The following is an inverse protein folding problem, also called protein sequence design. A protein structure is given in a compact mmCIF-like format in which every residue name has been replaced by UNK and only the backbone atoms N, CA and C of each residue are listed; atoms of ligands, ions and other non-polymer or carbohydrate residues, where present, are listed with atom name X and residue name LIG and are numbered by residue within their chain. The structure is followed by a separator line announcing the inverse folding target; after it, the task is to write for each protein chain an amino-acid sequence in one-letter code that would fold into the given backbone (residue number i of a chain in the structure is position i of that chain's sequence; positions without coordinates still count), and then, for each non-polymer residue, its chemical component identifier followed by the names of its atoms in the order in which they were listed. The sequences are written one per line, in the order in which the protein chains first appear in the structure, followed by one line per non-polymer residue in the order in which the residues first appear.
data_IF_626609096405
#
_entry.id   IF_626609096405
#
_cell.length_a   1.000
_cell.length_b   1.000
_cell.length_c   1.000
_cell.angle_alpha   90.00
_cell.angle_beta   90.00
_cell.angle_gamma   90.00
#
_symmetry.space_group_name_H-M   'P 1'
#
loop_
_entity.id
_entity.type
_entity.pdbx_description
1 polymer ?
#
# COMPACT_ATOMS: atom_id res chain seq x y z
N UNK A 1 -49.38 33.86 38.08
CA UNK A 1 -48.14 32.95 38.79
C UNK A 1 -47.52 31.55 38.06
N UNK A 2 -46.33 32.98 37.01
CA UNK A 2 -45.07 31.96 36.42
C UNK A 2 -45.33 30.49 37.21
N UNK A 3 -45.36 29.48 36.62
CA UNK A 3 -44.63 27.70 36.62
C UNK A 3 -43.25 27.84 35.82
N UNK A 4 -42.25 27.72 35.93
CA UNK A 4 -41.39 27.08 35.55
C UNK A 4 -41.36 25.81 35.71
N UNK A 5 -41.09 25.65 33.90
CA UNK A 5 -41.10 24.22 33.32
C UNK A 5 -38.95 24.17 32.86
N UNK A 6 -38.30 23.39 34.16
CA UNK A 6 -37.67 22.97 33.83
C UNK A 6 -36.97 21.87 33.41
N UNK A 7 -36.70 21.82 31.71
CA UNK A 7 -36.18 21.31 30.64
C UNK A 7 -34.77 20.49 31.28
N UNK A 8 -34.92 19.38 31.88
CA UNK A 8 -33.92 18.66 31.80
C UNK A 8 -33.17 18.07 30.52
N UNK A 9 -32.15 18.54 29.70
CA UNK A 9 -30.94 18.23 28.98
C UNK A 9 -30.65 16.86 29.23
N UNK A 10 -30.68 15.90 28.68
CA UNK A 10 -29.83 14.48 29.11
C UNK A 10 -29.38 14.61 27.94
N UNK A 11 -28.29 15.24 28.38
CA UNK A 11 -26.77 15.09 27.08
C UNK A 11 -26.09 13.72 27.16
N UNK A 12 -26.60 13.08 26.47
CA UNK A 12 -26.19 11.45 25.97
C UNK A 12 -24.86 12.29 25.34
N UNK A 13 -23.48 12.11 26.17
CA UNK A 13 -22.24 11.79 25.52
C UNK A 13 -22.33 10.38 25.38
N UNK A 14 -22.51 10.38 23.63
CA UNK A 14 -22.32 9.09 22.53
C UNK A 14 -20.85 9.07 22.56
N UNK A 15 -19.92 8.32 23.41
CA UNK A 15 -18.68 8.09 23.56
C UNK A 15 -18.61 6.86 22.22
N UNK A 16 -18.11 7.84 20.98
CA UNK A 16 -17.68 6.89 19.65
C UNK A 16 -17.17 5.87 20.79
N UNK A 17 -17.28 4.52 20.24
CA UNK A 17 -16.41 3.66 20.30
C UNK A 17 -15.23 4.02 19.24
N UNK A 18 -14.51 4.26 20.02
CA UNK A 18 -12.60 4.11 19.70
C UNK A 18 -12.58 2.73 19.00
N UNK A 19 -12.64 2.07 18.09
CA UNK A 19 -12.20 0.98 17.92
C UNK A 19 -10.45 1.30 18.18
N UNK A 20 -10.14 0.45 19.01
CA UNK A 20 -8.55 0.79 19.62
C UNK A 20 -8.22 -0.40 18.23
N UNK A 21 -7.08 -0.06 17.94
CA UNK A 21 -6.39 -0.90 16.63
C UNK A 21 -5.26 -1.18 17.80
N UNK A 22 -4.76 -2.54 17.47
CA UNK A 22 -4.50 -2.88 18.37
C UNK A 22 -3.08 -2.31 18.55
N UNK A 23 -2.02 -2.67 19.60
CA UNK A 23 -0.75 -2.02 20.11
C UNK A 23 0.08 -1.66 18.99
N UNK A 24 0.29 -0.46 18.62
CA UNK A 24 1.52 0.52 17.47
C UNK A 24 2.93 -0.78 17.50
N UNK A 25 2.87 -1.49 16.56
CA UNK A 25 3.75 -2.17 16.14
C UNK A 25 5.20 -1.62 15.99
N UNK A 26 6.52 -1.64 16.33
CA UNK A 26 7.49 -0.87 16.24
C UNK A 26 8.21 -1.09 14.41
N UNK A 27 9.20 -0.24 14.36
CA UNK A 27 10.16 -0.59 13.36
C UNK A 27 10.71 -1.74 13.76
N UNK A 28 11.09 -2.52 12.50
CA UNK A 28 12.12 -3.67 12.90
C UNK A 28 13.39 -3.42 13.62
N UNK A 29 14.29 -3.69 14.69
CA UNK A 29 15.35 -3.03 14.56
C UNK A 29 16.49 -3.26 13.37
N UNK A 30 16.32 -4.71 12.79
CA UNK A 30 16.97 -4.93 11.53
C UNK A 30 16.67 -4.03 10.71
N UNK A 31 15.80 -3.35 10.38
CA UNK A 31 15.50 -2.17 9.13
C UNK A 31 16.22 -0.90 9.66
N UNK A 32 16.81 -0.52 8.42
CA UNK A 32 17.40 0.70 8.31
C UNK A 32 17.11 1.34 8.14
N UNK A 33 16.66 2.73 8.83
CA UNK A 33 15.85 4.09 7.82
C UNK A 33 16.35 4.90 7.12
N UNK A 34 15.74 5.70 6.39
CA UNK A 34 16.36 7.45 6.25
C UNK A 34 16.85 8.17 7.10
N UNK A 35 17.59 8.83 7.37
CA UNK A 35 17.81 9.93 8.75
C UNK A 35 16.53 10.85 9.25
N UNK A 36 15.75 11.50 8.05
CA UNK A 36 14.48 11.81 8.23
C UNK A 36 13.53 10.87 9.31
N UNK A 37 13.61 9.58 9.30
CA UNK A 37 12.78 8.63 9.98
C UNK A 37 12.82 8.47 11.37
N UNK A 38 13.35 9.43 12.29
CA UNK A 38 13.68 9.27 13.87
C UNK A 38 12.31 9.07 14.06
N UNK A 39 12.36 8.19 15.38
CA UNK A 39 10.77 7.87 16.51
C UNK A 39 10.35 9.26 16.57
N UNK A 40 10.55 10.06 17.14
CA UNK A 40 9.96 11.36 16.97
C UNK A 40 9.01 11.72 15.52
N UNK A 41 9.91 11.47 14.59
CA UNK A 41 9.24 11.84 13.56
C UNK A 41 7.75 10.37 13.18
N UNK A 42 8.00 9.54 13.30
CA UNK A 42 7.47 8.38 13.06
C UNK A 42 6.56 8.40 13.57
N UNK A 43 6.23 9.19 15.05
CA UNK A 43 5.43 9.59 16.42
C UNK A 43 4.42 10.40 15.78
N UNK A 44 4.40 11.55 15.10
CA UNK A 44 3.99 12.73 14.33
C UNK A 44 3.51 12.46 13.23
N UNK A 45 3.76 11.34 12.28
CA UNK A 45 3.09 10.53 11.37
C UNK A 45 2.20 9.54 11.77
N UNK A 46 1.99 9.08 12.73
CA UNK A 46 1.36 7.55 13.10
C UNK A 46 -0.01 8.91 13.43
N UNK A 47 -0.28 10.17 13.58
CA UNK A 47 -1.98 10.33 13.58
C UNK A 47 -2.45 10.24 12.20
N UNK A 48 -1.56 10.26 11.21
CA UNK A 48 -1.85 10.42 9.51
C UNK A 48 -2.42 8.98 8.94
N UNK A 49 -1.42 7.77 9.72
CA UNK A 49 -1.50 6.76 9.17
C UNK A 49 -2.01 5.41 10.16
N UNK A 50 -2.36 5.63 11.09
CA UNK A 50 -3.41 5.07 12.10
C UNK A 50 -4.24 4.23 11.88
N UNK A 51 -5.62 4.94 11.07
CA UNK A 51 -6.50 4.60 10.61
C UNK A 51 -6.28 3.96 8.98
N UNK A 52 -5.13 3.57 8.51
CA UNK A 52 -4.63 2.18 7.89
C UNK A 52 -3.90 1.28 8.08
N UNK A 53 -3.21 1.37 9.25
CA UNK A 53 -2.21 0.74 9.96
C UNK A 53 -2.02 0.73 11.36
N UNK A 54 -1.59 -0.36 12.03
CA UNK A 54 -0.92 -0.15 13.35
C UNK A 54 0.87 -0.46 13.35
N UNK A 55 0.89 -0.56 12.33
CA UNK A 55 2.70 -1.37 11.54
C UNK A 55 3.72 0.49 11.41
N UNK A 56 4.40 1.06 12.33
CA UNK A 56 5.43 1.86 11.90
C UNK A 56 6.13 1.70 10.95
N UNK A 57 6.23 0.35 10.42
CA UNK A 57 7.48 0.39 9.11
C UNK A 57 6.13 0.51 7.93
N UNK A 58 5.30 -0.02 7.86
CA UNK A 58 4.13 0.47 7.36
C UNK A 58 3.90 1.94 6.94
N UNK A 59 3.50 2.23 8.39
CA UNK A 59 3.66 3.94 8.07
C UNK A 59 4.77 5.05 7.73
N UNK A 60 5.70 4.46 7.52
CA UNK A 60 7.12 4.93 7.17
C UNK A 60 6.76 4.64 5.43
N UNK A 61 6.75 3.70 5.30
CA UNK A 61 6.56 3.19 3.52
C UNK A 61 5.67 4.07 3.13
N UNK A 62 4.33 4.36 3.77
CA UNK A 62 3.43 5.53 2.98
C UNK A 62 3.83 6.91 2.92
N UNK A 63 4.67 7.58 3.98
CA UNK A 63 5.26 8.64 4.24
C UNK A 63 6.03 9.33 3.11
N UNK A 64 7.16 7.96 2.32
CA UNK A 64 7.78 8.09 1.51
C UNK A 64 7.69 8.29 0.15
N UNK A 65 6.37 7.76 -0.16
CA UNK A 65 5.15 8.00 -0.91
C UNK A 65 5.15 9.68 -1.14
N UNK A 66 5.58 10.67 -0.56
CA UNK A 66 4.99 11.93 -0.49
C UNK A 66 6.03 12.67 -1.47
N UNK A 67 5.72 12.89 -2.27
CA UNK A 67 6.57 14.31 -2.93
C UNK A 67 7.36 13.36 -4.28
N UNK A 68 6.84 11.88 -4.71
CA UNK A 68 6.56 10.97 -5.89
C UNK A 68 5.65 10.74 -6.49
N UNK A 69 5.94 10.12 -7.82
CA UNK A 69 4.29 9.93 -8.62
C UNK A 69 3.47 8.95 -7.52
N UNK A 70 3.90 8.04 -6.73
CA UNK A 70 3.40 7.13 -5.55
C UNK A 70 2.14 8.36 -4.79
N UNK A 71 2.46 9.22 -4.56
CA UNK A 71 1.99 10.39 -3.65
C UNK A 71 -0.04 10.07 -3.86
N UNK A 72 -0.31 9.63 -4.87
CA UNK A 72 -1.76 9.48 -5.84
C UNK A 72 -2.08 8.23 -5.08
N UNK A 73 -1.11 6.86 -4.52
CA UNK A 73 -1.05 5.27 -4.08
C UNK A 73 -1.25 5.89 -2.49
N UNK A 74 -0.76 6.60 -2.07
CA UNK A 74 -0.55 7.06 -1.21
C UNK A 74 -2.42 7.52 -0.70
N UNK A 75 -2.70 8.84 -1.13
CA UNK A 75 -3.84 9.16 -1.24
C UNK A 75 -5.02 8.35 -1.62
N UNK A 76 -5.28 7.17 -2.40
CA UNK A 76 -6.17 6.16 -2.50
C UNK A 76 -6.20 5.28 -1.23
N UNK A 77 -4.75 4.86 -0.49
CA UNK A 77 -4.94 4.28 0.68
C UNK A 77 -5.50 5.32 1.32
N UNK A 78 -5.53 6.45 1.65
CA UNK A 78 -6.30 7.33 3.09
C UNK A 78 -7.65 7.65 2.51
N UNK A 79 -8.27 6.94 1.52
CA UNK A 79 -9.74 7.06 1.48
C UNK A 79 -10.02 7.57 -0.02
N UNK A 80 -9.08 8.17 -0.51
CA UNK A 80 -9.43 9.16 -1.86
C UNK A 80 -9.16 7.44 -3.17
N UNK A 81 -10.26 6.84 -3.04
CA UNK A 81 -10.05 5.41 -3.31
C UNK A 81 -11.94 5.28 -3.93
N UNK A 82 -12.66 4.12 -4.59
CA UNK A 82 -13.55 3.86 -5.34
C UNK A 82 -14.70 3.93 -3.99
N UNK A 83 -14.42 3.40 -2.48
CA UNK A 83 -14.90 2.84 -1.70
C UNK A 83 -15.33 4.71 -0.62
N UNK A 84 -14.49 5.12 -0.70
CA UNK A 84 -14.41 6.41 0.10
C UNK A 84 -13.80 6.27 1.35
N UNK A 85 -13.38 5.11 1.73
CA UNK A 85 -12.59 4.58 2.93
C UNK A 85 -11.42 4.32 3.37
N UNK A 86 -10.49 4.79 4.35
CA UNK A 86 -9.28 4.06 4.65
C UNK A 86 -8.46 2.38 3.74
N UNK A 87 -7.88 2.27 3.29
CA UNK A 87 -7.81 1.23 2.86
C UNK A 87 -6.73 0.47 3.59
N UNK A 88 -7.20 -0.88 4.39
CA UNK A 88 -6.43 -1.48 5.61
C UNK A 88 -5.27 -2.43 5.23
N UNK A 89 -4.13 -2.06 6.04
CA UNK A 89 -2.60 -2.55 5.48
C UNK A 89 -2.15 -3.34 6.67
N UNK A 90 -2.17 -4.80 6.65
CA UNK A 90 -1.56 -5.99 7.47
C UNK A 90 -0.78 -6.99 6.47
N UNK A 91 0.60 -6.89 7.03
CA UNK A 91 1.38 -8.19 6.70
C UNK A 91 0.18 -9.64 7.09
N UNK A 92 0.63 -10.84 6.66
CA UNK A 92 -0.99 -11.77 6.50
C UNK A 92 -0.29 -12.89 5.55
N UNK A 93 -0.61 -14.02 6.37
CA UNK A 93 -0.35 -15.41 5.41
C UNK A 93 -1.15 -15.40 4.60
N UNK A 94 -0.91 -15.03 3.38
CA UNK A 94 -1.77 -15.12 1.91
C UNK A 94 -2.25 -16.57 1.54
N UNK A 95 -1.68 -17.21 1.93
CA UNK A 95 -2.39 -18.75 1.86
C UNK A 95 -3.87 -19.04 2.43
N UNK A 96 -3.88 -18.16 4.12
CA UNK A 96 -5.38 -17.79 4.71
C UNK A 96 -6.09 -17.11 3.95
N UNK A 97 -5.87 -16.72 2.45
CA UNK A 97 -6.78 -15.52 1.68
C UNK A 97 -7.21 -16.65 0.74
N UNK A 98 -6.08 -17.49 0.33
CA UNK A 98 -6.29 -18.07 -0.87
C UNK A 98 -4.89 -18.88 -1.23
N UNK A 99 -5.20 -20.47 -1.14
CA UNK A 99 -4.07 -21.42 -1.37
C UNK A 99 -2.99 -20.36 -2.60
N UNK A 100 -3.64 -20.23 -3.73
CA UNK A 100 -2.79 -19.87 -4.67
C UNK A 100 -2.01 -18.16 -4.99
N UNK A 101 -2.47 -17.41 -3.42
CA UNK A 101 -1.68 -16.11 -3.34
C UNK A 101 -0.86 -16.28 -2.40
N UNK A 102 -0.09 -18.00 -1.96
CA UNK A 102 0.94 -18.36 -1.16
C UNK A 102 1.90 -17.29 -1.28
N UNK A 103 2.60 -17.58 -2.59
CA UNK A 103 3.88 -16.75 -2.89
C UNK A 103 4.00 -15.45 -3.38
N UNK A 104 2.77 -15.18 -3.27
CA UNK A 104 2.56 -13.57 -4.00
C UNK A 104 3.24 -12.58 -3.00
N UNK A 105 3.46 -11.40 -3.47
CA UNK A 105 4.51 -10.37 -2.24
C UNK A 105 3.67 -9.60 -1.47
N UNK A 106 2.25 -9.31 -2.58
CA UNK A 106 1.10 -8.91 -1.83
C UNK A 106 -0.11 -9.07 -2.72
N UNK A 107 -1.26 -8.83 -1.91
CA UNK A 107 -2.86 -8.89 -2.60
C UNK A 107 -3.87 -7.47 -2.19
N UNK A 108 -4.31 -6.48 -3.08
CA UNK A 108 -5.45 -5.95 -2.79
C UNK A 108 -6.55 -6.81 -2.54
N UNK A 109 -7.33 -6.93 -1.66
CA UNK A 109 -8.41 -7.48 -1.22
C UNK A 109 -9.73 -6.65 -0.98
N UNK A 110 -10.85 -6.67 -1.74
CA UNK A 110 -12.04 -6.14 -1.27
C UNK A 110 -13.13 -7.50 -0.41
N UNK A 111 -13.27 -7.07 0.97
CA UNK A 111 -14.12 -7.09 2.01
C UNK A 111 -15.27 -6.56 2.12
N UNK A 112 -16.48 -6.59 1.66
CA UNK A 112 -17.84 -6.01 1.00
C UNK A 112 -17.38 -4.65 0.75
N UNK A 113 -18.06 -3.46 1.29
CA UNK A 113 -17.39 -2.27 1.11
C UNK A 113 -15.81 -1.85 1.63
N UNK A 114 -14.83 -2.47 1.90
CA UNK A 114 -13.48 -2.09 2.07
C UNK A 114 -12.52 -3.06 1.93
N UNK A 115 -11.54 -2.01 1.38
CA UNK A 115 -10.21 -2.42 0.57
C UNK A 115 -9.48 -2.81 1.85
N UNK A 116 -8.14 -3.81 1.47
CA UNK A 116 -7.31 -4.35 2.05
C UNK A 116 -6.36 -4.34 1.32
N UNK A 117 -5.01 -3.89 2.10
CA UNK A 117 -3.76 -4.57 1.14
C UNK A 117 -3.45 -5.84 1.95
N UNK A 118 -2.99 -6.93 1.95
CA UNK A 118 -2.02 -7.79 2.99
C UNK A 118 -0.63 -7.96 1.94
N UNK A 119 0.17 -7.92 2.81
CA UNK A 119 1.75 -7.79 2.56
C UNK A 119 1.82 -9.59 2.97
N UNK A 120 2.77 -10.13 2.04
CA UNK A 120 3.45 -11.47 2.69
C UNK A 120 4.20 -11.33 3.73
N UNK A 121 4.05 -11.61 5.23
CA UNK A 121 4.79 -11.79 6.24
C UNK A 121 6.55 -11.68 5.52
N UNK A 122 7.14 -12.24 4.73
CA UNK A 122 8.81 -12.83 4.47
C UNK A 122 9.06 -11.14 3.86
N UNK A 123 8.49 -9.93 4.10
CA UNK A 123 8.61 -8.87 3.52
C UNK A 123 8.46 -7.56 4.82
N UNK A 124 8.01 -8.03 6.14
CA UNK A 124 8.06 -7.77 7.22
C UNK A 124 9.67 -6.83 7.96
N UNK A 125 10.61 -7.24 7.22
CA UNK A 125 11.83 -6.63 7.47
C UNK A 125 11.95 -5.81 6.13
N UNK A 126 11.73 -5.69 5.00
CA UNK A 126 12.21 -4.92 4.05
C UNK A 126 12.13 -3.78 4.21
N UNK A 127 13.12 -2.92 3.31
CA UNK A 127 13.17 -1.54 3.24
C UNK A 127 12.60 -0.49 3.17
N UNK A 128 11.41 0.20 3.69
CA UNK A 128 10.75 1.02 3.72
C UNK A 128 9.93 1.52 2.06
N UNK A 129 11.00 1.79 1.85
CA UNK A 129 11.39 2.56 -0.12
C UNK A 129 10.39 1.14 -0.82
N UNK A 130 11.13 0.15 -0.59
CA UNK A 130 10.73 -1.07 -1.43
C UNK A 130 9.12 -1.55 -1.01
N UNK A 131 8.83 -1.91 0.34
CA UNK A 131 7.56 -1.80 0.44
C UNK A 131 6.44 -0.41 0.09
N UNK A 132 7.34 0.68 -0.17
CA UNK A 132 6.26 2.04 -0.82
C UNK A 132 5.80 1.61 -1.90
N UNK A 133 6.59 1.22 -2.59
CA UNK A 133 6.90 0.77 -3.97
C UNK A 133 5.49 -0.29 -4.33
N UNK A 134 5.71 -1.52 -3.91
CA UNK A 134 4.62 -2.24 -3.26
C UNK A 134 3.30 -1.83 -3.67
N UNK A 135 3.16 -0.89 -2.22
CA UNK A 135 2.07 -0.50 -2.01
C UNK A 135 1.67 0.66 -2.59
N UNK A 136 2.30 1.68 -3.67
CA UNK A 136 2.03 2.06 -4.87
C UNK A 136 0.92 1.19 -5.77
N UNK A 137 1.33 -0.26 -6.00
CA UNK A 137 0.64 -0.72 -6.87
C UNK A 137 -0.36 -1.28 -6.19
N UNK A 138 -0.97 -1.86 -5.05
CA UNK A 138 -1.83 -2.78 -4.48
C UNK A 138 -2.78 -1.69 -4.47
N UNK A 139 -2.59 -0.02 -4.23
CA UNK A 139 -3.23 0.88 -4.20
C UNK A 139 -4.13 0.83 -5.68
N UNK A 140 -4.17 0.49 -6.47
CA UNK A 140 -4.52 0.60 -7.73
C UNK A 140 -6.12 -0.46 -7.65
N UNK A 141 -5.79 -1.64 -7.02
CA UNK A 141 -6.71 -2.68 -7.45
C UNK A 141 -7.82 -2.23 -6.09
N UNK A 142 -8.63 -1.22 -6.92
CA UNK A 142 -9.94 -0.65 -5.63
C UNK A 142 -11.29 -1.33 -6.07
N UNK A 143 -11.00 -2.62 -6.87
CA UNK A 143 -12.93 -2.84 -6.96
C UNK A 143 -12.12 -4.81 -6.78
N UNK A 144 -13.29 -5.79 -7.53
CA UNK A 144 -12.97 -6.63 -7.53
C UNK A 144 -12.95 -7.41 -8.95
N UNK A 145 -12.50 -6.82 -9.84
CA UNK A 145 -11.98 -6.80 -11.10
C UNK A 145 -10.36 -6.78 -10.99
N UNK A 146 -9.76 -7.55 -11.96
CA UNK A 146 -7.95 -7.38 -12.44
C UNK A 146 -7.98 -7.83 -13.95
N UNK A 147 -7.24 -6.71 -14.35
CA UNK A 147 -7.28 -7.65 -15.88
C UNK A 147 -5.28 -7.32 -16.24
N UNK A 148 -4.85 -7.71 -17.53
CA UNK A 148 -3.14 -7.77 -17.56
C UNK A 148 -3.21 -6.32 -18.13
N UNK A 149 -4.11 -5.58 -18.18
CA UNK A 149 -3.70 -3.99 -18.62
C UNK A 149 -3.87 -3.34 -17.77
N UNK A 150 -4.11 -3.68 -16.38
CA UNK A 150 -4.37 -3.18 -14.67
C UNK A 150 -3.10 -3.31 -14.01
N UNK A 151 -2.54 -5.12 -14.30
CA UNK A 151 -1.14 -5.61 -13.57
C UNK A 151 -0.07 -4.48 -14.76
N UNK A 152 -0.49 -4.59 -15.98
CA UNK A 152 0.78 -3.53 -16.32
C UNK A 152 1.27 -2.45 -15.86
N UNK A 153 -0.36 -1.54 -15.24
CA UNK A 153 -0.07 -0.53 -15.34
C UNK A 153 0.30 -0.58 -13.52
N UNK A 154 -0.19 -1.16 -12.91
CA UNK A 154 0.38 -1.05 -11.17
C UNK A 154 2.01 -1.54 -11.08
N UNK A 155 2.32 -2.70 -12.21
CA UNK A 155 3.99 -3.22 -12.32
C UNK A 155 4.98 -1.88 -12.60
N UNK A 156 4.08 -1.37 -13.50
CA UNK A 156 4.72 0.53 -14.18
C UNK A 156 4.60 1.46 -13.10
N UNK A 157 3.96 1.73 -12.08
CA UNK A 157 3.77 2.75 -11.17
C UNK A 157 4.44 2.20 -10.35
N UNK A 158 4.79 0.86 -10.06
CA UNK A 158 5.39 0.42 -8.74
C UNK A 158 7.08 1.00 -9.21
N UNK A 159 7.05 0.55 -10.70
CA UNK A 159 9.22 0.85 -11.19
C UNK A 159 9.16 2.23 -11.38
N UNK A 160 8.16 3.34 -11.32
CA UNK A 160 8.61 4.43 -11.63
C UNK A 160 8.75 5.54 -10.20
N UNK A 161 7.90 4.68 -9.71
CA UNK A 161 7.85 5.13 -7.73
C UNK A 161 9.36 3.82 -7.24
N UNK A 162 9.47 2.99 -7.55
CA UNK A 162 10.63 3.20 -7.11
C UNK A 162 12.07 3.59 -7.73
N UNK A 163 12.39 4.06 -8.80
CA UNK A 163 12.80 5.39 -9.70
C UNK A 163 12.95 5.95 -8.68
N UNK A 164 11.63 7.33 -8.16
CA UNK A 164 11.43 8.15 -7.41
C UNK A 164 12.33 8.06 -6.18
N UNK A 165 12.06 7.13 -5.36
CA UNK A 165 12.29 6.90 -4.13
C UNK A 165 14.16 6.26 -4.42
N UNK A 166 14.49 5.65 -5.28
CA UNK A 166 16.35 5.38 -5.09
C UNK A 166 16.70 7.16 -5.53
N UNK A 167 15.93 7.89 -5.93
CA UNK A 167 16.49 9.03 -6.06
C UNK A 167 16.55 10.25 -4.68
N UNK A 168 15.68 9.80 -3.92
CA UNK A 168 15.63 10.74 -3.05
C UNK A 168 16.04 9.90 -1.74
N UNK A 169 16.08 8.71 -1.66
CA UNK A 169 16.54 7.40 -0.24
C UNK A 169 17.54 6.12 -1.34
N UNK A 170 19.05 6.74 -1.58
CA UNK A 170 19.72 6.05 -2.80
C UNK A 170 20.46 4.66 -1.53
N UNK A 171 20.30 4.62 -0.43
CA UNK A 171 20.79 3.79 0.79
C UNK A 171 19.54 2.65 0.48
N UNK A 172 18.48 2.98 0.33
CA UNK A 172 17.33 2.15 0.02
C UNK A 172 17.63 0.61 -0.28
N UNK A 173 18.62 0.38 -1.67
CA UNK A 173 18.88 -0.45 -2.28
C UNK A 173 19.56 -1.32 -2.37
N UNK A 174 18.83 -2.30 -0.81
CA UNK A 174 19.76 -3.42 -0.26
C UNK A 174 19.43 -4.52 -0.65
N UNK A 175 20.54 -4.84 -2.15
CA UNK A 175 19.51 -5.49 -3.02
C UNK A 175 19.78 -7.52 -2.51
N UNK A 176 20.02 -7.31 -0.96
CA UNK A 176 20.57 -9.25 -0.40
C UNK A 176 18.94 -9.67 -0.18
N UNK A 177 17.55 -8.49 -0.04
CA UNK A 177 16.36 -8.31 0.22
C UNK A 177 15.48 -8.87 -1.11
N UNK A 178 14.40 -9.67 -1.08
CA UNK A 178 13.46 -10.07 -2.03
C UNK A 178 12.88 -9.14 -2.96
N UNK A 179 12.60 -8.08 -1.74
CA UNK A 179 11.75 -6.93 -2.23
C UNK A 179 12.12 -6.28 -2.93
N UNK A 180 13.94 -5.46 -3.07
CA UNK A 180 14.37 -4.76 -3.63
C UNK A 180 14.78 -5.40 -4.52
N UNK A 181 15.01 -6.78 -4.92
CA UNK A 181 15.49 -7.78 -6.15
C UNK A 181 14.59 -7.32 -6.94
N UNK A 182 13.27 -7.93 -6.77
CA UNK A 182 12.01 -7.93 -7.41
C UNK A 182 11.78 -6.07 -7.78
N UNK A 183 11.91 -4.98 -7.22
CA UNK A 183 11.80 -3.58 -7.53
C UNK A 183 13.03 -3.41 -8.46
N UNK A 184 14.20 -3.58 -8.35
CA UNK A 184 15.14 -4.04 -8.95
C UNK A 184 15.08 -3.79 -10.88
N UNK A 185 13.93 -5.47 -10.64
CA UNK A 185 13.91 -6.10 -11.61
C UNK A 185 12.86 -4.95 -12.41
N UNK A 186 11.75 -4.33 -11.91
CA UNK A 186 10.94 -3.88 -12.61
C UNK A 186 11.17 -2.88 -13.57
N UNK A 187 12.32 -1.81 -12.21
CA UNK A 187 13.15 -0.95 -12.72
C UNK A 187 13.89 -1.23 -13.69
N UNK A 188 14.76 -2.56 -13.99
CA UNK A 188 15.66 -2.43 -15.47
C UNK A 188 14.37 -2.59 -16.51
N UNK A 189 13.24 -3.32 -16.17
CA UNK A 189 12.35 -3.62 -17.66
C UNK A 189 12.07 -2.28 -17.84
N UNK A 190 11.29 -1.46 -17.28
CA UNK A 190 11.20 0.05 -17.70
C UNK A 190 11.62 0.71 -18.43
N UNK A 191 13.22 0.67 -17.68
CA UNK A 191 14.59 1.57 -18.31
C UNK A 191 14.86 0.96 -19.73
N UNK A 192 14.74 -0.33 -19.78
CA UNK A 192 14.91 -1.27 -20.93
C UNK A 192 13.96 -0.69 -21.82
N UNK A 193 12.82 -0.45 -21.41
CA UNK A 193 11.58 -0.14 -22.45
C UNK A 193 11.78 1.30 -22.62
N UNK A 194 12.77 2.17 -22.41
CA UNK A 194 12.91 3.55 -22.60
C UNK A 194 11.93 4.68 -22.05
N UNK A 195 12.16 3.92 -20.68
CA UNK A 195 10.50 4.58 -20.05
C UNK A 195 9.34 4.23 -20.43
N UNK A 196 9.16 3.30 -20.82
CA UNK A 196 7.58 2.43 -21.42
C UNK A 196 7.70 1.26 -20.53
N UNK A 197 6.36 0.96 -20.46
CA UNK A 197 5.64 -0.05 -20.14
C UNK A 197 6.04 -1.17 -20.92
N UNK A 198 7.05 -1.44 -22.05
CA UNK A 198 6.64 -2.31 -23.32
C UNK A 198 6.91 -3.71 -22.59
N UNK A 199 8.48 -3.84 -21.70
CA UNK A 199 8.84 -4.95 -21.31
C UNK A 199 8.25 -5.48 -19.88
N UNK A 200 7.48 -4.40 -19.48
CA UNK A 200 6.64 -4.52 -17.95
C UNK A 200 5.52 -5.23 -18.70
N UNK A 201 4.64 -5.16 -19.62
CA UNK A 201 3.48 -5.55 -20.44
C UNK A 201 3.80 -7.41 -20.81
N UNK A 202 4.83 -7.47 -21.25
CA UNK A 202 5.73 -8.32 -21.58
C UNK A 202 5.79 -9.91 -20.23
N UNK A 203 6.35 -8.92 -19.56
CA UNK A 203 6.49 -10.04 -18.74
C UNK A 203 5.13 -10.16 -17.42
N UNK A 204 4.21 -8.75 -17.38
CA UNK A 204 2.66 -9.17 -16.90
C UNK A 204 2.00 -10.31 -17.88
N UNK A 205 1.89 -10.46 -19.28
CA UNK A 205 1.41 -11.11 -20.23
C UNK A 205 2.26 -12.87 -20.01
N UNK A 206 2.99 -13.02 -19.50
CA UNK A 206 3.74 -14.29 -19.48
C UNK A 206 3.79 -14.80 -17.97
N UNK A 207 3.42 -14.15 -17.09
CA UNK A 207 3.20 -14.23 -15.59
C UNK A 207 2.55 -15.56 -15.51
N UNK A 208 2.62 -16.84 -14.90
CA UNK A 208 1.91 -18.15 -14.66
C UNK A 208 0.56 -17.65 -13.42
N UNK A 209 0.95 -16.23 -12.71
CA UNK A 209 -0.05 -16.20 -11.35
C UNK A 209 -0.84 -15.21 -12.72
N UNK A 210 -1.31 -14.79 -13.73
CA UNK A 210 -2.06 -13.93 -14.30
C UNK A 210 -3.08 -14.60 -15.65
N UNK A 211 -2.47 -16.06 -15.76
CA UNK A 211 -3.06 -16.56 -16.43
C UNK A 211 -4.71 -16.55 -16.67
N UNK A 212 -5.20 -16.43 -17.58
CA UNK A 212 -7.03 -16.60 -17.20
C UNK A 212 -7.43 -14.80 -17.16
N UNK A 213 -6.45 -14.32 -16.79
CA UNK A 213 -7.24 -12.55 -16.66
C UNK A 213 -7.59 -12.25 -18.08
N UNK A 214 -8.52 -11.15 -17.95
CA UNK A 214 -9.10 -10.22 -19.12
C UNK A 214 -8.19 -9.24 -19.54
N UNK A 215 -7.95 -9.26 -20.51
CA UNK A 215 -7.55 -7.62 -20.97
C UNK A 215 -7.02 -6.47 -20.19
N UNK A 216 -8.65 -6.00 -20.39
CA UNK A 216 -8.83 -4.74 -19.64
C UNK A 216 -10.20 -5.19 -18.34
N UNK A 217 -10.06 -4.53 -17.56
CA UNK A 217 -10.97 -4.28 -16.35
C UNK A 217 -11.70 -2.74 -16.04
N UNK A 218 -12.78 -2.36 -15.90
CA UNK A 218 -13.19 -0.99 -15.70
C UNK A 218 -11.52 -0.15 -15.31
N UNK A 219 -11.82 0.99 -15.66
CA UNK A 219 -10.78 1.99 -15.66
C UNK A 219 -9.59 1.87 -16.03
N UNK A 220 -9.11 0.53 -16.88
CA UNK A 220 -7.81 -0.06 -17.48
C UNK A 220 -8.04 -0.47 -18.67
N UNK A 221 -7.77 0.72 -19.85
CA UNK A 221 -8.12 0.22 -21.19
C UNK A 221 -6.49 -0.45 -21.49
N UNK A 222 -6.72 -0.85 -22.66
CA UNK A 222 -4.98 -1.52 -23.40
C UNK A 222 -4.27 -0.02 -23.37
N UNK A 223 -3.14 -0.71 -23.12
CA UNK A 223 -1.62 0.03 -22.86
C UNK A 223 -0.40 -0.84 -23.75
#
# INVERSE_FOLDING_TARGET
MKKFLILLTIISLTIAPTLAFGRIEGVPPSVKLPKKFTQEYIDYITDEYKTVTNNQLVMVALDMLKGTDGDFSRKAILGYNLTGYPIKIEFKNLATVNKSYENFDAIGWKKRKKLYIYINPKHQNAPPAALAALLSHEALHQDEYNSLSEETYAWTMEAVVWIDLLAIYPDSNVETHPLVKRENTLKKLFEKGHNSPQYIKKSVYQNKGYQGLPITSPGFNEI
#
